data_IF_847700931227
#
_entry.id   IF_847700931227
#
_cell.length_a   1.000
_cell.length_b   1.000
_cell.length_c   1.000
_cell.angle_alpha   90.00
_cell.angle_beta   90.00
_cell.angle_gamma   90.00
#
_symmetry.space_group_name_H-M   'P 1'
#
loop_
_entity.id
_entity.type
_entity.pdbx_description
1 polymer ?
#
# COMPACT_ATOMS: atom_id res chain seq x y z
N UNK A 1 24.81 -9.68 19.06
CA UNK A 1 23.60 -9.41 19.85
C UNK A 1 23.61 -7.90 20.06
N UNK A 2 22.46 -7.31 18.35
CA UNK A 2 22.73 -5.84 18.29
C UNK A 2 21.63 -5.34 17.53
N UNK A 3 20.62 -6.12 16.83
CA UNK A 3 19.07 -6.26 16.37
C UNK A 3 17.84 -5.50 17.05
N UNK A 4 18.09 -5.74 18.21
CA UNK A 4 16.76 -5.61 18.97
C UNK A 4 16.83 -3.70 19.52
N UNK A 5 17.91 -3.17 19.69
CA UNK A 5 17.87 -1.46 20.36
C UNK A 5 16.74 -0.37 19.01
N UNK A 6 16.37 -0.49 17.85
CA UNK A 6 15.75 -0.13 16.97
C UNK A 6 14.16 -0.23 17.75
N UNK A 7 14.02 -1.19 17.69
CA UNK A 7 12.19 -1.25 18.12
C UNK A 7 12.35 -0.62 19.33
N UNK A 8 13.03 -1.05 20.32
CA UNK A 8 12.72 -0.52 21.60
C UNK A 8 12.69 1.03 21.55
N UNK A 9 13.89 1.69 20.62
CA UNK A 9 13.88 2.94 20.44
C UNK A 9 12.76 3.83 20.09
N UNK A 10 11.76 3.11 18.85
CA UNK A 10 11.31 3.63 18.39
C UNK A 10 9.90 3.28 19.33
N UNK A 11 9.35 2.03 20.08
CA UNK A 11 8.40 2.08 20.91
C UNK A 11 8.98 3.17 22.15
N UNK A 12 10.04 3.61 22.87
CA UNK A 12 10.36 4.33 23.33
C UNK A 12 10.30 5.67 23.29
N UNK A 13 10.47 6.20 21.96
CA UNK A 13 10.00 7.43 21.41
C UNK A 13 8.58 7.43 21.37
N UNK A 14 7.75 7.05 21.15
CA UNK A 14 6.08 6.86 20.91
C UNK A 14 5.93 6.80 22.44
N UNK A 15 5.96 6.17 23.40
CA UNK A 15 6.03 6.30 24.68
C UNK A 15 6.55 7.50 25.43
N UNK A 16 7.43 7.71 24.87
CA UNK A 16 7.59 9.37 25.92
C UNK A 16 7.30 10.52 25.14
N UNK A 17 6.66 10.27 23.82
CA UNK A 17 5.89 10.86 22.97
C UNK A 17 4.11 11.44 24.31
N UNK A 18 3.86 9.91 24.37
CA UNK A 18 2.76 9.58 25.51
C UNK A 18 2.89 10.49 26.71
N UNK A 19 3.78 9.98 27.27
CA UNK A 19 4.53 11.00 28.77
C UNK A 19 4.35 12.12 28.85
N UNK A 20 5.11 12.61 27.51
CA UNK A 20 5.42 14.48 27.71
C UNK A 20 4.01 15.27 27.92
N UNK A 21 2.56 14.42 27.22
CA UNK A 21 1.43 15.03 27.28
C UNK A 21 0.69 14.25 28.49
N UNK A 22 1.57 13.71 29.27
CA UNK A 22 0.76 13.04 30.68
C UNK A 22 1.21 13.52 32.42
N UNK A 23 0.78 14.38 32.41
CA UNK A 23 1.20 14.85 33.62
C UNK A 23 1.02 14.02 34.67
N UNK A 24 2.33 13.20 35.17
CA UNK A 24 2.45 11.91 36.00
C UNK A 24 3.71 11.95 36.52
N UNK A 25 3.97 11.87 38.02
CA UNK A 25 4.96 11.98 38.23
C UNK A 25 4.88 10.45 38.94
N UNK A 26 4.56 9.22 38.40
CA UNK A 26 4.34 7.94 38.84
C UNK A 26 4.32 7.23 37.42
N UNK A 27 4.38 5.73 36.97
CA UNK A 27 4.17 5.03 35.99
C UNK A 27 2.92 4.84 35.83
N UNK A 28 2.08 5.65 34.79
CA UNK A 28 0.45 5.28 35.07
C UNK A 28 0.13 4.22 34.41
N UNK A 29 -0.96 3.91 35.17
CA UNK A 29 -1.39 2.74 34.64
C UNK A 29 -1.26 2.22 33.48
N UNK A 30 -1.67 2.81 32.62
CA UNK A 30 -2.08 3.09 30.92
C UNK A 30 -0.43 2.64 31.05
N UNK A 31 0.60 3.00 31.01
CA UNK A 31 1.93 2.27 30.81
C UNK A 31 2.20 1.45 31.23
N UNK A 32 1.66 0.87 32.58
CA UNK A 32 2.11 -0.41 32.81
C UNK A 32 0.95 -1.24 32.30
N UNK A 33 -0.11 -0.79 31.61
CA UNK A 33 -1.13 -1.84 31.07
C UNK A 33 -0.13 -2.03 29.31
N UNK A 34 0.24 -0.94 28.67
CA UNK A 34 1.18 -1.15 27.59
C UNK A 34 2.29 -2.17 27.61
N UNK A 35 2.84 -2.16 28.48
CA UNK A 35 4.31 -2.77 28.66
C UNK A 35 3.63 -4.36 29.07
N UNK A 36 2.57 -4.49 29.87
CA UNK A 36 1.99 -5.90 29.91
C UNK A 36 1.58 -6.73 28.36
N UNK A 37 0.73 -5.61 27.71
CA UNK A 37 0.03 -5.57 26.16
C UNK A 37 1.73 -6.23 25.39
N UNK A 38 2.66 -5.32 25.46
CA UNK A 38 3.83 -5.78 24.41
C UNK A 38 4.21 -6.85 24.95
N UNK A 39 4.39 -7.36 26.45
CA UNK A 39 4.76 -8.49 26.82
C UNK A 39 3.76 -9.81 26.26
N UNK A 40 2.61 -9.59 26.18
CA UNK A 40 1.55 -10.79 26.23
C UNK A 40 1.79 -10.92 24.51
N UNK A 41 1.73 -9.75 23.74
CA UNK A 41 2.29 -10.07 22.20
C UNK A 41 3.22 -10.28 21.95
N UNK A 42 4.15 -10.88 22.92
CA UNK A 42 6.12 -11.03 22.59
C UNK A 42 6.47 -10.17 21.72
N UNK A 43 6.41 -8.74 21.56
CA UNK A 43 7.34 -7.72 21.15
C UNK A 43 8.67 -7.59 22.17
N UNK A 44 8.06 -7.55 23.81
CA UNK A 44 9.42 -7.70 24.44
C UNK A 44 9.12 -8.55 25.22
N UNK A 45 10.50 -9.03 25.63
CA UNK A 45 10.67 -10.11 26.96
C UNK A 45 10.31 -9.58 28.21
N UNK A 46 10.27 -10.38 28.92
CA UNK A 46 9.77 -10.05 30.17
C UNK A 46 10.99 -9.32 31.22
N UNK A 47 12.69 -9.92 30.70
CA UNK A 47 13.60 -9.43 31.22
C UNK A 47 13.55 -7.61 30.62
N UNK A 48 13.44 -7.28 29.05
CA UNK A 48 13.30 -6.04 28.64
C UNK A 48 12.61 -5.18 29.45
N UNK A 49 11.24 -5.30 29.59
CA UNK A 49 10.39 -5.14 30.61
C UNK A 49 10.50 -4.96 31.75
N UNK A 50 11.17 -5.60 32.03
CA UNK A 50 11.44 -5.46 33.91
C UNK A 50 12.72 -4.37 33.86
N UNK A 51 13.52 -4.19 33.11
CA UNK A 51 14.44 -3.56 32.76
C UNK A 51 14.29 -2.19 32.28
N UNK A 52 13.29 -1.77 31.75
CA UNK A 52 12.73 -0.30 31.03
C UNK A 52 11.91 -0.01 32.73
N UNK A 53 10.82 -1.02 33.30
CA UNK A 53 10.46 -0.78 34.62
C UNK A 53 11.47 -0.06 35.49
N UNK A 54 12.63 -0.42 35.43
CA UNK A 54 13.52 -0.21 36.61
C UNK A 54 14.20 0.73 36.33
N UNK A 55 14.61 1.04 35.04
CA UNK A 55 15.11 2.52 34.27
C UNK A 55 14.54 3.30 34.98
N UNK A 56 12.96 3.21 34.36
CA UNK A 56 12.11 3.93 34.37
C UNK A 56 11.30 5.12 35.77
N UNK A 57 11.40 3.54 36.76
CA UNK A 57 11.65 4.00 38.30
C UNK A 57 12.79 4.51 39.28
N UNK A 58 14.02 4.23 38.93
CA UNK A 58 15.29 4.66 39.26
C UNK A 58 15.20 6.09 38.36
N UNK A 59 15.06 6.43 37.15
CA UNK A 59 14.74 7.60 37.07
C UNK A 59 13.72 8.94 37.51
N UNK A 60 12.38 8.17 38.20
CA UNK A 60 11.63 9.02 38.78
C UNK A 60 12.15 9.38 40.15
N UNK A 61 13.14 8.61 40.80
CA UNK A 61 13.74 9.12 42.23
C UNK A 61 14.82 10.13 41.81
N UNK A 62 15.48 10.42 40.80
CA UNK A 62 16.19 11.51 40.73
C UNK A 62 15.66 12.79 40.15
N UNK A 63 15.18 13.37 41.47
CA UNK A 63 14.33 14.76 41.30
C UNK A 63 14.86 15.85 40.43
N UNK A 64 15.58 15.41 39.25
CA UNK A 64 15.83 16.63 38.26
C UNK A 64 15.19 16.14 36.60
N UNK A 65 13.52 16.70 37.12
CA UNK A 65 12.81 16.32 35.92
C UNK A 65 12.78 17.21 34.53
N UNK A 66 14.40 18.68 35.02
CA UNK A 66 14.42 18.99 33.90
C UNK A 66 15.49 18.69 32.98
N UNK A 67 16.63 18.20 33.76
CA UNK A 67 17.42 17.28 33.04
C UNK A 67 17.22 15.83 32.38
N UNK A 68 16.27 15.32 32.66
CA UNK A 68 15.36 14.28 32.22
C UNK A 68 14.91 14.94 31.07
N UNK A 69 13.88 15.93 31.17
CA UNK A 69 13.23 16.75 30.16
C UNK A 69 14.10 17.34 29.42
N UNK A 70 15.42 17.37 29.23
CA UNK A 70 16.31 18.17 28.53
C UNK A 70 17.14 17.24 28.16
N UNK A 71 17.55 15.67 28.32
CA UNK A 71 18.20 15.11 27.96
C UNK A 71 16.79 14.21 26.78
N UNK A 72 15.83 14.22 27.29
CA UNK A 72 14.60 13.46 26.91
C UNK A 72 14.45 14.47 25.22
N UNK A 73 14.43 15.66 25.36
CA UNK A 73 14.53 16.79 24.20
C UNK A 73 15.33 16.92 23.66
N UNK A 74 16.59 16.65 24.15
CA UNK A 74 18.03 16.82 23.19
C UNK A 74 18.19 15.01 22.31
N UNK A 75 17.48 14.25 23.01
CA UNK A 75 17.44 13.04 22.38
C UNK A 75 16.37 12.84 21.13
N UNK A 76 15.07 12.96 21.54
CA UNK A 76 14.30 13.69 20.97
C UNK A 76 15.00 14.52 19.34
N UNK A 77 14.96 15.86 20.18
CA UNK A 77 15.07 16.47 19.28
C UNK A 77 16.41 16.13 18.15
N UNK A 78 17.61 15.62 18.05
CA UNK A 78 18.18 14.60 17.68
C UNK A 78 17.54 13.97 16.37
N UNK A 79 16.65 13.08 17.06
CA UNK A 79 16.04 11.76 15.85
C UNK A 79 14.27 12.50 15.29
N UNK A 80 14.09 13.41 15.86
CA UNK A 80 12.68 14.04 15.20
C UNK A 80 13.08 14.72 14.16
N UNK A 81 14.09 15.20 13.71
CA UNK A 81 14.65 15.65 12.13
C UNK A 81 14.98 14.37 11.17
N UNK A 82 14.73 12.82 11.66
CA UNK A 82 15.02 11.93 11.17
C UNK A 82 14.29 10.98 10.87
N UNK A 83 12.88 11.52 11.54
CA UNK A 83 11.62 10.36 11.23
C UNK A 83 10.50 11.27 10.97
N UNK A 84 10.09 10.99 9.77
CA UNK A 84 8.99 11.63 9.29
C UNK A 84 7.92 10.46 9.45
N UNK A 85 6.81 10.89 10.40
CA UNK A 85 5.86 10.26 10.58
C UNK A 85 4.52 10.36 9.29
N UNK A 86 3.67 9.34 9.00
CA UNK A 86 2.55 9.44 8.01
C UNK A 86 1.58 8.57 8.68
N UNK A 87 0.53 9.14 8.52
CA UNK A 87 -0.95 7.90 8.30
C UNK A 87 -1.75 8.81 7.75
N UNK A 88 -2.67 7.68 7.32
CA UNK A 88 -4.29 7.65 6.66
C UNK A 88 -5.48 7.15 7.99
N UNK A 89 -6.41 7.81 7.93
CA UNK A 89 -7.33 7.11 8.17
C UNK A 89 -8.79 7.22 7.27
N UNK A 90 -9.43 6.45 7.11
CA UNK A 90 -10.62 6.26 5.92
C UNK A 90 -11.89 5.41 6.24
N UNK A 91 -12.85 6.10 6.72
CA UNK A 91 -14.30 5.85 7.03
C UNK A 91 -15.05 5.70 5.74
N UNK A 92 -15.93 4.67 5.48
CA UNK A 92 -16.62 5.09 4.16
C UNK A 92 -17.86 4.08 4.49
N UNK A 93 -19.15 4.74 3.80
CA UNK A 93 -20.13 4.31 3.67
C UNK A 93 -20.32 3.65 2.25
N UNK A 94 -21.04 3.08 2.22
CA UNK A 94 -21.35 2.28 0.64
C UNK A 94 -22.67 1.81 0.71
N UNK A 95 -23.33 1.19 -1.11
CA UNK A 95 -24.18 1.28 -0.87
C UNK A 95 -24.30 0.17 -2.03
N UNK A 96 -23.96 -1.07 -3.26
CA UNK A 96 -24.49 -1.53 -3.27
C UNK A 96 -25.63 -2.47 -4.16
N UNK A 97 -25.50 -2.17 -5.49
CA UNK A 97 -27.57 -3.02 -6.05
C UNK A 97 -26.72 -3.83 -7.35
N UNK A 98 -27.06 -4.54 -6.90
CA UNK A 98 -26.11 -6.01 -7.88
C UNK A 98 -27.55 -6.57 -8.93
N UNK A 99 -27.36 -6.95 -10.01
CA UNK A 99 -28.64 -6.96 -10.38
C UNK A 99 -27.90 -8.60 -11.66
N UNK A 100 -28.68 -9.84 -11.60
CA UNK A 100 -28.17 -10.71 -11.54
C UNK A 100 -29.16 -11.03 -13.86
N UNK A 101 -27.98 -11.27 -14.53
CA UNK A 101 -28.35 -11.82 -15.80
C UNK A 101 -29.40 -13.18 -15.96
N UNK A 102 -28.91 -14.22 -14.69
CA UNK A 102 -29.59 -15.07 -14.45
C UNK A 102 -30.91 -15.29 -13.76
N UNK A 103 -32.11 -15.64 -14.85
CA UNK A 103 -32.96 -15.79 -14.40
C UNK A 103 -33.90 -16.50 -13.30
N UNK A 104 -32.15 -17.38 -12.82
CA UNK A 104 -32.67 -18.16 -11.30
C UNK A 104 -32.14 -17.53 -10.38
N UNK A 105 -31.26 -16.46 -10.57
CA UNK A 105 -31.12 -15.74 -9.51
C UNK A 105 -31.47 -14.66 -9.06
N UNK A 106 -31.98 -14.03 -7.82
CA UNK A 106 -32.52 -12.59 -7.50
C UNK A 106 -31.42 -11.46 -7.56
N UNK A 107 -31.59 -10.43 -7.41
CA UNK A 107 -31.00 -9.20 -7.79
C UNK A 107 -30.86 -9.07 -5.86
N UNK A 108 -29.63 -8.49 -5.93
CA UNK A 108 -29.25 -7.84 -4.37
C UNK A 108 -28.75 -6.73 -4.11
N UNK A 109 -29.38 -5.91 -3.40
CA UNK A 109 -28.60 -4.80 -2.80
C UNK A 109 -27.92 -5.16 -1.12
N UNK A 110 -27.28 -3.95 -1.09
CA UNK A 110 -26.38 -4.24 0.40
C UNK A 110 -25.34 -3.06 0.58
N UNK A 111 -25.34 -2.50 1.75
CA UNK A 111 -24.65 -1.27 2.54
C UNK A 111 -24.07 -1.44 3.34
N UNK A 112 -22.83 -1.06 4.00
CA UNK A 112 -22.31 -0.58 4.93
C UNK A 112 -21.75 0.43 5.66
N UNK A 113 -21.35 0.75 6.33
CA UNK A 113 -20.47 1.69 7.02
C UNK A 113 -19.09 1.19 8.03
N UNK A 114 -17.85 0.92 7.11
CA UNK A 114 -17.05 0.58 7.50
C UNK A 114 -15.66 1.34 7.85
N UNK A 115 -14.67 1.55 8.98
CA UNK A 115 -13.32 1.81 9.05
C UNK A 115 -12.61 0.95 7.98
N UNK A 116 -12.37 1.83 6.50
CA UNK A 116 -12.13 1.41 5.86
C UNK A 116 -10.61 1.27 5.61
N UNK A 117 -9.50 2.27 6.41
CA UNK A 117 -7.74 1.89 6.16
C UNK A 117 -7.92 2.51 7.40
N UNK A 118 -7.29 2.02 8.14
CA UNK A 118 -5.81 3.05 8.90
C UNK A 118 -4.32 2.37 8.59
N UNK A 119 -4.02 3.51 7.91
CA UNK A 119 -2.33 2.99 7.49
C UNK A 119 -1.38 4.30 8.90
N UNK A 120 -0.31 3.62 9.30
CA UNK A 120 0.60 4.46 9.74
C UNK A 120 1.49 4.33 10.01
N UNK A 121 2.69 4.79 9.29
CA UNK A 121 4.28 4.52 9.50
C UNK A 121 5.14 5.53 9.72
N UNK A 122 6.70 5.31 9.20
CA UNK A 122 7.60 5.80 9.61
C UNK A 122 8.86 5.75 8.83
N UNK A 123 8.85 6.90 7.87
CA UNK A 123 10.24 7.17 7.27
C UNK A 123 11.68 7.39 8.52
N UNK A 124 12.41 6.82 8.24
CA UNK A 124 13.86 7.15 9.20
C UNK A 124 15.43 7.42 8.40
N UNK A 125 15.77 8.31 8.50
CA UNK A 125 17.36 8.58 8.24
C UNK A 125 18.17 8.34 9.24
N UNK A 126 18.17 7.02 8.86
CA UNK A 126 19.59 5.78 9.81
C UNK A 126 20.64 6.80 9.93
N UNK A 127 21.32 6.91 8.87
CA UNK A 127 22.23 7.07 8.37
C UNK A 127 23.08 8.08 7.27
N UNK A 128 23.63 8.77 6.52
CA UNK A 128 23.65 9.27 5.59
C UNK A 128 23.69 8.03 4.74
N UNK A 129 23.06 7.89 3.40
CA UNK A 129 22.79 6.93 2.50
C UNK A 129 22.17 5.27 3.15
N UNK A 130 21.42 5.61 4.32
CA UNK A 130 20.38 4.58 4.45
C UNK A 130 19.35 4.90 5.30
N UNK A 131 17.93 4.56 5.03
CA UNK A 131 17.17 5.07 5.13
C UNK A 131 16.45 3.41 5.60
N UNK A 132 14.93 3.92 6.38
CA UNK A 132 14.10 2.78 6.89
C UNK A 132 12.90 3.48 7.06
N UNK A 133 11.91 2.16 6.02
CA UNK A 133 10.64 2.44 6.14
C UNK A 133 9.75 1.58 6.44
N UNK A 134 8.79 1.53 7.48
CA UNK A 134 8.25 0.74 7.91
C UNK A 134 6.44 1.68 8.13
N UNK A 135 5.59 0.33 7.36
CA UNK A 135 4.23 1.10 7.53
C UNK A 135 3.36 -0.34 8.58
N UNK A 136 2.62 0.13 8.80
CA UNK A 136 1.56 -0.56 9.56
C UNK A 136 -0.24 -0.22 8.81
N UNK A 137 -1.13 -1.46 8.49
CA UNK A 137 -2.16 -1.10 8.01
C UNK A 137 -2.97 -2.00 8.90
N UNK A 138 -4.09 -1.61 8.74
CA UNK A 138 -5.89 -2.28 9.00
C UNK A 138 -6.47 -2.27 8.10
N UNK A 139 -7.28 -2.99 8.00
CA UNK A 139 -8.54 -2.70 7.14
C UNK A 139 -9.61 -3.55 8.08
N UNK A 140 -11.08 -3.33 7.88
CA UNK A 140 -11.94 -3.66 8.57
C UNK A 140 -12.44 -4.99 7.29
N UNK A 141 -12.41 -6.37 8.19
CA UNK A 141 -12.53 -7.03 7.53
C UNK A 141 -11.70 -8.15 6.32
N UNK A 142 -10.09 -7.18 6.66
CA UNK A 142 -9.29 -8.20 5.45
C UNK A 142 -7.99 -8.11 6.66
N UNK A 143 -7.61 -7.51 6.73
CA UNK A 143 -5.91 -7.22 7.64
C UNK A 143 -6.55 -7.43 9.62
N UNK A 144 -7.31 -7.72 10.05
CA UNK A 144 -7.59 -7.60 11.09
C UNK A 144 -7.03 -8.97 11.73
N UNK A 145 -6.10 -8.43 13.08
CA UNK A 145 -5.34 -8.30 13.60
C UNK A 145 -4.32 -7.03 11.97
N UNK A 146 -4.08 -5.88 12.90
CA UNK A 146 -3.05 -5.26 12.47
C UNK A 146 -1.69 -5.95 11.53
N UNK A 147 -1.35 -5.49 10.39
CA UNK A 147 -0.14 -6.43 9.74
C UNK A 147 0.77 -5.29 9.72
N UNK A 148 2.18 -5.62 9.34
CA UNK A 148 2.99 -5.26 8.91
C UNK A 148 2.72 -5.41 6.97
N UNK A 149 2.53 -3.97 6.67
CA UNK A 149 2.10 -3.72 5.42
C UNK A 149 3.39 -3.56 4.35
N UNK A 150 4.52 -2.62 4.90
CA UNK A 150 5.72 -2.60 4.52
C UNK A 150 6.97 -2.46 5.32
N UNK A 151 8.28 -2.93 4.99
CA UNK A 151 9.38 -2.95 5.97
C UNK A 151 10.45 -3.12 5.34
N UNK A 152 11.04 -2.04 5.04
CA UNK A 152 12.38 -1.80 3.77
C UNK A 152 13.27 -1.06 4.48
N UNK A 153 14.40 -1.73 4.00
CA UNK A 153 15.83 -1.01 3.94
C UNK A 153 16.64 -0.04 2.41
N UNK A 154 16.75 0.73 2.36
CA UNK A 154 17.12 1.84 1.52
C UNK A 154 18.54 2.57 1.92
N UNK A 155 19.92 1.50 0.55
CA UNK A 155 20.69 2.10 0.32
C UNK A 155 20.56 3.15 -0.83
N UNK A 156 21.02 4.71 -0.43
CA UNK A 156 20.86 5.07 -1.53
C UNK A 156 22.59 5.57 -1.90
N UNK A 157 22.77 6.07 -3.21
CA UNK A 157 23.84 6.47 -3.30
C UNK A 157 24.10 7.94 -4.01
N UNK A 158 22.91 8.48 -4.08
CA UNK A 158 22.21 9.47 -5.06
C UNK A 158 23.51 10.69 -5.49
N UNK A 159 23.94 10.96 -4.23
CA UNK A 159 24.95 11.95 -3.98
C UNK A 159 26.78 11.89 -4.74
N UNK A 160 27.09 10.67 -4.93
CA UNK A 160 28.01 9.66 -5.55
C UNK A 160 27.92 9.13 -6.60
N UNK A 161 26.69 8.20 -6.96
CA UNK A 161 26.36 7.74 -7.82
C UNK A 161 25.24 7.66 -7.92
N UNK A 162 24.11 7.49 -8.86
CA UNK A 162 22.36 7.75 -8.74
C UNK A 162 22.48 6.19 -8.99
N UNK A 163 22.67 5.38 -7.96
CA UNK A 163 22.32 3.70 -7.58
C UNK A 163 21.70 3.86 -6.42
N UNK A 164 20.61 3.08 -6.40
CA UNK A 164 19.81 2.90 -5.12
C UNK A 164 19.63 1.33 -4.92
N UNK A 165 19.24 0.68 -3.66
CA UNK A 165 18.98 -0.93 -3.25
C UNK A 165 17.86 -0.56 -2.14
N UNK A 166 16.52 -1.40 -2.74
CA UNK A 166 16.05 -1.31 -1.79
C UNK A 166 15.88 -3.50 -1.03
N UNK A 167 15.60 -3.60 0.26
CA UNK A 167 15.39 -4.44 0.34
C UNK A 167 14.47 -4.75 1.60
N UNK A 168 13.74 -5.66 1.90
CA UNK A 168 12.77 -6.29 2.34
C UNK A 168 11.05 -6.37 2.36
N UNK A 169 10.10 -6.09 2.80
CA UNK A 169 8.35 -6.48 2.52
C UNK A 169 8.43 -5.15 1.58
N UNK A 170 7.96 -5.06 0.46
CA UNK A 170 7.69 -4.06 -0.35
C UNK A 170 6.28 -4.44 -1.69
N UNK A 171 5.56 -3.54 -1.84
CA UNK A 171 5.47 -3.31 -3.05
C UNK A 171 6.43 -3.45 -4.50
N UNK A 172 6.54 -4.73 -5.28
CA UNK A 172 7.26 -4.33 -6.28
C UNK A 172 6.84 -3.43 -7.20
N UNK A 173 8.06 -2.94 -7.87
CA UNK A 173 7.94 -1.72 -9.24
C UNK A 173 7.39 -2.82 -10.34
N UNK A 174 5.98 -2.86 -10.35
CA UNK A 174 5.01 -3.14 -11.21
C UNK A 174 3.60 -3.05 -11.38
N UNK A 175 3.84 -1.37 -12.03
CA UNK A 175 2.60 -0.22 -11.99
C UNK A 175 2.72 0.74 -11.23
N UNK A 176 1.81 1.50 -11.09
CA UNK A 176 1.53 3.12 -10.64
C UNK A 176 0.62 3.05 -10.18
N UNK A 177 -0.86 2.34 -10.55
CA UNK A 177 -1.97 2.33 -9.97
C UNK A 177 -2.98 3.96 -9.62
N UNK A 178 -2.23 4.90 -9.89
CA UNK A 178 -2.89 6.56 -9.90
C UNK A 178 -4.15 6.64 -9.83
N UNK A 179 -4.90 7.44 -9.20
CA UNK A 179 -6.80 7.54 -9.14
C UNK A 179 -6.80 8.23 -8.45
N UNK A 180 -8.00 9.03 -8.86
CA UNK A 180 -8.84 10.25 -7.96
C UNK A 180 -10.13 9.62 -7.53
N UNK A 181 -10.33 8.36 -7.39
CA UNK A 181 -10.94 7.75 -6.94
C UNK A 181 -11.33 6.88 -5.76
N UNK A 182 -12.34 6.75 -4.89
CA UNK A 182 -12.04 6.46 -3.75
C UNK A 182 -12.08 5.06 -3.90
N UNK A 183 -12.18 3.90 -4.63
CA UNK A 183 -12.06 2.96 -5.08
C UNK A 183 -10.64 2.59 -6.04
N UNK A 184 -10.56 1.44 -5.76
CA UNK A 184 -9.17 0.91 -6.31
C UNK A 184 -9.56 1.00 -7.71
N UNK A 185 -8.47 0.99 -8.78
CA UNK A 185 -8.58 1.22 -10.48
C UNK A 185 -8.08 -0.23 -10.44
N UNK A 186 -8.97 -0.90 -11.28
CA UNK A 186 -9.04 -2.45 -12.42
C UNK A 186 -7.56 -2.66 -12.03
N UNK A 187 -6.66 -1.83 -12.67
CA UNK A 187 -5.44 -2.18 -12.63
C UNK A 187 -4.55 -2.26 -11.56
N UNK A 188 -4.45 -2.21 -10.32
CA UNK A 188 -4.51 -2.42 -8.71
C UNK A 188 -5.12 -3.45 -8.77
N UNK A 189 -6.24 -3.66 -8.50
CA UNK A 189 -7.23 -4.78 -8.22
C UNK A 189 -6.45 -6.48 -8.87
N UNK A 190 -5.80 -5.86 -10.14
CA UNK A 190 -5.24 -7.31 -10.64
C UNK A 190 -3.65 -7.34 -10.45
N UNK A 191 -3.20 -6.11 -10.24
CA UNK A 191 -1.61 -5.88 -10.37
C UNK A 191 -0.52 -6.02 -9.16
N UNK A 192 -1.78 -5.51 -8.12
CA UNK A 192 -0.77 -5.25 -7.27
C UNK A 192 0.26 -6.09 -6.49
N UNK A 193 1.19 -6.05 -6.02
CA UNK A 193 2.16 -7.43 -5.83
C UNK A 193 3.02 -7.00 -4.52
N UNK A 194 3.17 -7.28 -3.55
CA UNK A 194 3.16 -7.15 -2.09
C UNK A 194 4.74 -8.34 -1.48
N UNK A 195 5.71 -7.71 -1.90
CA UNK A 195 6.59 -9.12 -1.51
C UNK A 195 7.87 -8.76 -1.10
N UNK A 196 8.69 -9.82 0.28
CA UNK A 196 10.11 -9.99 0.41
C UNK A 196 10.90 -9.91 -1.02
N UNK A 197 11.45 -8.88 -1.11
CA UNK A 197 12.13 -8.45 -2.27
C UNK A 197 13.30 -7.64 -2.59
N UNK A 198 14.68 -7.74 -3.45
CA UNK A 198 15.47 -7.16 -3.32
C UNK A 198 15.54 -6.39 -4.50
N UNK A 199 15.53 -5.42 -4.92
CA UNK A 199 15.58 -4.43 -5.79
C UNK A 199 16.59 -3.27 -5.61
N UNK A 200 17.11 -3.07 -7.28
CA UNK A 200 18.45 -2.39 -7.56
C UNK A 200 17.90 -1.64 -8.39
N UNK A 201 18.55 0.25 -8.43
CA UNK A 201 17.66 0.59 -9.65
C UNK A 201 18.61 2.17 -9.75
N UNK A 202 19.02 2.44 -10.46
CA UNK A 202 19.40 4.13 -11.17
C UNK A 202 18.33 4.84 -11.40
N UNK A 203 18.08 6.31 -10.70
CA UNK A 203 17.50 7.37 -10.64
C UNK A 203 18.27 8.14 -11.09
N UNK A 204 17.51 9.33 -11.74
CA UNK A 204 17.75 11.08 -11.68
C UNK A 204 16.94 11.45 -12.02
N UNK A 205 17.16 12.88 -12.79
CA UNK A 205 15.31 13.53 -12.89
C UNK A 205 14.83 13.53 -13.66
N UNK A 206 15.59 12.43 -14.95
CA UNK A 206 14.51 12.37 -16.01
C UNK A 206 14.00 10.22 -15.84
N UNK A 207 15.17 9.63 -15.70
CA UNK A 207 14.24 8.55 -15.83
C UNK A 207 15.17 7.38 -14.17
N UNK A 208 14.52 6.54 -13.88
CA UNK A 208 14.54 5.62 -13.00
C UNK A 208 14.22 4.61 -14.21
N UNK A 209 15.10 3.12 -13.64
CA UNK A 209 15.49 1.86 -13.89
C UNK A 209 16.02 1.06 -12.69
N UNK A 210 15.17 0.14 -13.07
CA UNK A 210 15.19 -0.92 -11.72
C UNK A 210 15.16 -2.52 -12.21
N UNK A 211 15.64 -3.06 -11.52
CA UNK A 211 15.80 -4.32 -11.38
C UNK A 211 15.66 -4.93 -10.11
N UNK A 212 14.67 -6.31 -10.27
CA UNK A 212 14.98 -7.15 -8.22
C UNK A 212 14.36 -8.43 -9.30
N UNK A 213 14.68 -9.31 -7.86
CA UNK A 213 14.49 -10.58 -7.40
C UNK A 213 13.17 -10.69 -6.11
N UNK A 214 12.18 -11.16 -6.25
CA UNK A 214 11.56 -11.63 -4.86
C UNK A 214 10.89 -12.73 -4.46
N UNK A 215 10.74 -13.04 -3.92
CA UNK A 215 10.17 -14.50 -2.92
C UNK A 215 8.65 -14.12 -3.07
N UNK A 216 8.39 -15.03 -4.04
CA UNK A 216 6.62 -14.84 -4.46
C UNK A 216 6.31 -16.07 -3.37
N UNK A 217 4.61 -16.16 -3.47
CA UNK A 217 3.70 -16.77 -2.34
C UNK A 217 3.31 -17.84 -3.38
N UNK A 218 3.14 -18.09 -5.03
CA UNK A 218 2.78 -19.11 -5.67
C UNK A 218 3.77 -19.60 -6.70
N UNK A 219 4.23 -20.67 -6.17
CA UNK A 219 5.07 -21.87 -6.67
C UNK A 219 4.35 -23.08 -7.91
N UNK A 220 5.31 -23.08 -9.08
CA UNK A 220 5.03 -24.40 -9.95
C UNK A 220 5.28 -25.52 -9.30
N UNK A 221 3.73 -26.41 -9.65
CA UNK A 221 3.20 -27.47 -9.31
C UNK A 221 4.82 -28.32 -9.21
N UNK A 222 5.32 -28.62 -9.68
CA UNK A 222 6.04 -29.55 -10.00
C UNK A 222 7.81 -29.05 -9.06
N UNK A 223 7.77 -27.69 -8.15
CA UNK A 223 8.61 -27.19 -7.05
C UNK A 223 8.00 -26.75 -5.64
N UNK A 224 6.33 -26.69 -5.75
CA UNK A 224 5.96 -26.93 -4.46
C UNK A 224 6.33 -27.55 -3.02
N UNK A 225 7.18 -28.12 -3.21
CA UNK A 225 8.10 -28.65 -1.90
C UNK A 225 9.00 -27.32 -1.51
N UNK A 226 9.86 -26.60 -1.97
CA UNK A 226 10.30 -25.75 -2.22
C UNK A 226 10.33 -24.11 -2.16
N UNK A 227 10.23 -23.21 -1.33
CA UNK A 227 10.19 -21.86 -1.71
C UNK A 227 11.29 -21.25 -1.85
N UNK A 228 11.78 -20.45 -3.16
CA UNK A 228 12.79 -20.10 -3.71
C UNK A 228 12.55 -18.31 -4.30
N UNK A 229 13.80 -18.29 -4.17
CA UNK A 229 13.99 -16.59 -4.13
C UNK A 229 13.87 -16.89 -6.21
N UNK A 230 12.88 -16.87 -6.53
CA UNK A 230 12.99 -17.51 -8.43
C UNK A 230 11.95 -16.03 -9.52
N UNK A 231 11.54 -15.40 -8.69
CA UNK A 231 10.54 -14.50 -9.50
C UNK A 231 11.66 -13.51 -9.65
N UNK A 232 11.44 -12.48 -10.65
CA UNK A 232 11.87 -11.41 -11.17
C UNK A 232 10.96 -10.45 -11.90
N UNK A 233 12.06 -9.04 -11.29
CA UNK A 233 10.99 -7.91 -12.10
C UNK A 233 11.99 -7.03 -12.82
N UNK A 234 11.49 -6.00 -13.81
CA UNK A 234 12.39 -4.68 -14.36
C UNK A 234 11.32 -3.91 -14.61
N UNK A 235 11.87 -2.32 -13.93
CA UNK A 235 11.08 -0.99 -14.60
C UNK A 235 11.68 -0.26 -14.85
N UNK A 236 11.03 0.44 -15.87
CA UNK A 236 11.39 2.06 -16.67
C UNK A 236 10.15 2.48 -16.85
N UNK A 237 10.83 3.81 -15.66
CA UNK A 237 9.91 5.08 -15.44
C UNK A 237 10.98 6.34 -16.29
N UNK A 238 10.23 7.14 -16.54
CA UNK A 238 10.46 8.45 -17.26
C UNK A 238 9.39 9.52 -17.03
N UNK A 239 10.24 10.56 -15.85
CA UNK A 239 9.28 11.80 -15.26
C UNK A 239 10.33 12.65 -16.04
N UNK A 240 9.05 13.77 -16.57
CA UNK A 240 9.68 15.41 -17.35
C UNK A 240 10.18 16.06 -15.65
N UNK A 241 11.05 16.53 -15.86
CA UNK A 241 11.17 17.33 -14.82
C UNK A 241 10.80 18.75 -14.80
N UNK A 242 9.99 18.55 -14.05
CA UNK A 242 9.64 20.31 -13.65
C UNK A 242 9.94 21.89 -14.35
N UNK A 243 10.99 21.57 -14.29
CA UNK A 243 11.76 22.94 -14.62
C UNK A 243 11.79 22.80 -16.29
N UNK A 244 11.44 21.78 -16.89
CA UNK A 244 11.52 21.60 -18.40
C UNK A 244 10.74 22.02 -19.32
N UNK A 245 9.27 22.12 -18.60
CA UNK A 245 7.81 22.79 -19.36
C UNK A 245 7.09 23.17 -18.01
N UNK A 246 7.22 24.19 -17.96
CA UNK A 246 5.96 24.98 -16.55
C UNK A 246 4.68 24.25 -16.89
N UNK A 247 4.35 24.11 -15.78
CA UNK A 247 2.56 24.30 -15.76
C UNK A 247 2.09 22.37 -16.61
N UNK A 248 3.22 21.94 -16.78
CA UNK A 248 3.44 20.46 -17.51
C UNK A 248 3.87 19.44 -17.04
N UNK A 249 3.45 18.13 -16.06
CA UNK A 249 4.00 17.74 -16.30
C UNK A 249 3.54 15.86 -16.40
N UNK A 250 4.65 14.72 -16.73
CA UNK A 250 4.31 13.92 -17.48
C UNK A 250 5.28 12.93 -16.71
N UNK A 251 4.89 11.89 -16.20
CA UNK A 251 5.04 10.64 -16.00
C UNK A 251 4.56 9.33 -16.93
N UNK A 252 6.10 8.88 -17.08
CA UNK A 252 5.27 7.35 -18.27
C UNK A 252 6.50 6.36 -17.97
N UNK A 253 5.82 4.95 -18.31
CA UNK A 253 6.78 3.86 -17.50
C UNK A 253 6.06 2.42 -17.89
N UNK A 254 6.92 1.40 -18.10
CA UNK A 254 6.93 -0.08 -18.63
C UNK A 254 7.14 -0.58 -17.62
N UNK A 255 6.82 -2.02 -16.90
CA UNK A 255 7.56 -2.85 -15.87
C UNK A 255 7.17 -4.18 -16.66
N UNK A 256 8.06 -5.16 -16.20
CA UNK A 256 7.45 -6.68 -16.41
C UNK A 256 7.71 -7.61 -15.13
N UNK A 257 7.02 -8.51 -14.85
CA UNK A 257 7.38 -9.39 -13.38
C UNK A 257 7.29 -11.14 -14.13
N UNK A 258 8.65 -11.81 -13.73
CA UNK A 258 7.65 -13.54 -13.68
C UNK A 258 6.76 -13.53 -13.94
N UNK A 259 5.89 -13.71 -12.60
CA UNK A 259 4.99 -14.33 -12.55
C UNK A 259 3.62 -13.01 -11.65
N UNK A 260 2.38 -12.96 -12.49
CA UNK A 260 1.80 -12.48 -12.42
C UNK A 260 0.51 -12.86 -11.38
N UNK A 261 0.54 -13.97 -11.04
CA UNK A 261 -0.35 -14.80 -10.05
C UNK A 261 0.16 -14.37 -8.83
N UNK A 262 1.48 -13.73 -8.14
CA UNK A 262 1.78 -13.78 -7.22
C UNK A 262 1.05 -12.40 -6.88
N UNK A 263 0.21 -11.64 -7.53
CA UNK A 263 -0.40 -10.38 -6.68
C UNK A 263 -1.68 -10.66 -6.18
N UNK A 264 -1.43 -9.85 -4.96
CA UNK A 264 -2.28 -10.11 -3.91
C UNK A 264 -3.94 -10.30 -4.05
N UNK A 265 -4.67 -10.14 -5.04
CA UNK A 265 -5.73 -10.85 -5.41
C UNK A 265 -6.35 -12.06 -6.10
N UNK A 266 -5.02 -12.49 -6.83
CA UNK A 266 -4.41 -13.52 -7.38
C UNK A 266 -4.50 -14.57 -6.90
N UNK A 267 -3.47 -14.61 -5.79
CA UNK A 267 -2.83 -15.37 -4.98
C UNK A 267 -4.34 -16.12 -3.81
N UNK A 268 -5.13 -15.51 -3.80
CA UNK A 268 -6.39 -15.88 -3.11
C UNK A 268 -6.59 -17.22 -3.41
N UNK A 269 -6.67 -18.26 -2.72
CA UNK A 269 -7.37 -19.54 -3.49
C UNK A 269 -8.93 -19.54 -3.45
N UNK A 270 -9.43 -19.77 -4.35
CA UNK A 270 -11.06 -19.89 -4.41
C UNK A 270 -11.58 -18.65 -5.10
N UNK A 271 -11.08 -17.67 -5.36
CA UNK A 271 -10.90 -16.31 -6.02
C UNK A 271 -10.54 -15.76 -7.19
N UNK A 272 -9.28 -16.09 -6.59
CA UNK A 272 -7.77 -15.97 -7.71
C UNK A 272 -7.27 -17.10 -8.09
N UNK A 273 -6.33 -17.73 -7.55
CA UNK A 273 -5.78 -19.18 -8.10
C UNK A 273 -6.61 -20.44 -7.37
N UNK A 274 -6.57 -21.27 -8.54
CA UNK A 274 -7.57 -22.23 -8.04
C UNK A 274 -6.90 -23.58 -6.93
N UNK A 275 -5.57 -23.17 -6.70
CA UNK A 275 -4.40 -24.08 -5.73
C UNK A 275 -3.81 -22.72 -5.12
N UNK A 276 -2.46 -23.27 -4.34
CA UNK A 276 -1.53 -22.24 -4.03
C UNK A 276 -0.27 -22.67 -5.07
N UNK A 277 -0.31 -23.09 -6.64
CA UNK A 277 0.57 -23.88 -6.87
C UNK A 277 -0.26 -23.48 -8.55
N UNK A 278 0.55 -23.20 -9.68
CA UNK A 278 0.08 -22.81 -10.91
C UNK A 278 1.38 -23.93 -11.77
N UNK A 279 1.12 -23.87 -12.60
CA UNK A 279 1.87 -25.41 -13.61
C UNK A 279 3.27 -24.64 -14.30
N UNK A 280 3.31 -23.48 -14.34
CA UNK A 280 4.30 -22.83 -14.78
C UNK A 280 3.83 -21.01 -14.44
N UNK A 281 5.33 -20.53 -14.17
CA UNK A 281 4.92 -19.11 -14.08
C UNK A 281 4.60 -18.07 -14.99
N UNK A 282 3.68 -17.25 -14.75
CA UNK A 282 3.14 -16.22 -15.99
C UNK A 282 3.55 -14.73 -16.31
N UNK A 283 4.20 -14.60 -16.96
CA UNK A 283 4.82 -13.34 -16.76
C UNK A 283 4.11 -12.03 -17.41
N UNK A 284 4.06 -11.30 -16.48
CA UNK A 284 2.80 -9.80 -16.09
C UNK A 284 4.13 -8.67 -16.89
N UNK A 285 2.86 -7.94 -17.52
CA UNK A 285 3.30 -6.88 -18.45
C UNK A 285 2.33 -5.45 -17.96
N UNK A 286 3.06 -4.62 -17.20
CA UNK A 286 2.46 -3.19 -17.53
C UNK A 286 2.49 -1.96 -18.12
N UNK A 287 2.12 -0.77 -18.38
CA UNK A 287 2.61 0.43 -18.73
C UNK A 287 1.00 1.45 -18.14
N UNK A 288 2.01 2.45 -18.30
CA UNK A 288 1.55 3.87 -17.88
C UNK A 288 1.88 5.20 -18.07
N UNK A 289 0.73 5.95 -18.74
CA UNK A 289 1.41 7.18 -18.66
C UNK A 289 0.47 8.15 -17.78
N UNK A 290 0.85 8.77 -17.08
CA UNK A 290 0.57 9.85 -15.54
C UNK A 290 0.75 11.23 -16.38
N UNK A 291 -0.09 12.46 -16.58
CA UNK A 291 -0.31 14.30 -17.35
C UNK A 291 -0.78 14.81 -16.66
N UNK A 292 -0.15 15.96 -15.95
CA UNK A 292 -0.87 17.13 -15.57
C UNK A 292 -0.59 18.13 -16.01
N UNK A 293 -1.51 19.45 -16.38
CA UNK A 293 -1.68 20.27 -17.03
C UNK A 293 -2.05 21.42 -15.77
N UNK A 294 -0.89 22.77 -16.05
CA UNK A 294 -1.60 23.35 -15.12
C UNK A 294 -1.90 23.50 -13.83
N UNK A 295 -1.16 22.26 -12.71
CA UNK A 295 -1.68 21.41 -12.04
C UNK A 295 -3.97 21.30 -11.90
N UNK A 296 -4.18 20.71 -12.61
CA UNK A 296 -5.45 21.65 -12.52
C UNK A 296 -6.50 20.82 -12.90
N UNK A 297 -5.68 20.30 -14.30
CA UNK A 297 -6.12 18.80 -15.46
C UNK A 297 -5.05 17.77 -15.02
N UNK A 298 -5.87 16.28 -14.98
CA UNK A 298 -5.37 15.21 -14.93
C UNK A 298 -5.78 14.30 -15.82
N UNK A 299 -4.57 13.45 -15.95
CA UNK A 299 -4.89 12.33 -16.87
C UNK A 299 -3.97 11.21 -16.56
N UNK A 300 -4.42 9.83 -16.30
CA UNK A 300 -4.05 8.97 -15.90
C UNK A 300 -4.80 7.85 -17.43
N UNK A 301 -4.01 6.78 -17.06
CA UNK A 301 -3.77 5.88 -18.35
C UNK A 301 -2.83 4.59 -17.91
N UNK A 302 -3.35 3.39 -17.46
CA UNK A 302 -2.48 2.47 -17.02
C UNK A 302 -3.21 0.95 -17.85
N UNK A 303 -2.55 0.18 -18.23
CA UNK A 303 -2.38 -1.40 -19.07
C UNK A 303 -1.56 -1.92 -18.23
N UNK A 304 -2.39 -3.46 -17.48
CA UNK A 304 -1.44 -4.40 -17.03
C UNK A 304 -2.39 -5.47 -17.53
N UNK A 305 -1.48 -6.81 -17.50
CA UNK A 305 -1.91 -7.95 -17.72
C UNK A 305 -1.00 -9.03 -18.02
N UNK A 306 -1.43 -10.73 -17.93
CA UNK A 306 -0.51 -11.26 -18.51
C UNK A 306 -0.01 -11.37 -19.59
N UNK A 307 1.58 -12.05 -19.56
CA UNK A 307 1.95 -12.55 -21.11
C UNK A 307 1.56 -13.69 -21.68
N UNK A 308 1.48 -14.49 -20.66
CA UNK A 308 0.59 -16.03 -21.46
C UNK A 308 -0.44 -16.48 -20.66
N UNK A 309 -0.98 -17.18 -21.58
CA UNK A 309 -2.27 -17.46 -20.71
C UNK A 309 -2.24 -18.97 -19.83
N UNK A 310 -2.92 -18.72 -18.45
CA UNK A 310 -3.17 -19.44 -17.03
C UNK A 310 -3.64 -20.95 -18.35
N UNK A 311 -3.45 -22.00 -17.72
CA UNK A 311 -3.92 -23.16 -18.20
C UNK A 311 -5.22 -23.65 -17.36
N UNK A 312 -6.00 -24.34 -18.30
CA UNK A 312 -7.66 -24.33 -17.83
C UNK A 312 -7.41 -24.95 -16.50
N UNK A 313 -8.30 -24.38 -16.00
CA UNK A 313 -8.72 -25.04 -14.25
C UNK A 313 -7.28 -24.28 -13.23
N UNK A 314 -6.36 -23.59 -13.36
CA UNK A 314 -5.55 -22.84 -12.72
C UNK A 314 -6.14 -21.60 -12.02
N UNK A 315 -7.17 -20.77 -12.71
CA UNK A 315 -7.83 -19.53 -12.13
C UNK A 315 -9.11 -20.02 -11.57
N UNK A 316 -9.44 -19.61 -10.37
CA UNK A 316 -10.77 -20.08 -9.94
C UNK A 316 -11.83 -19.35 -10.79
N UNK A 317 -12.00 -18.39 -11.49
CA UNK A 317 -12.55 -17.91 -12.12
C UNK A 317 -13.17 -18.36 -13.93
N UNK A 318 -11.94 -19.40 -14.59
CA UNK A 318 -11.77 -19.45 -15.59
C UNK A 318 -12.63 -20.39 -16.11
N UNK A 319 -13.85 -20.74 -15.54
CA UNK A 319 -14.80 -22.04 -15.89
C UNK A 319 -14.47 -22.65 -16.90
N UNK A 320 -13.19 -23.76 -16.61
CA UNK A 320 -12.15 -24.54 -17.86
C UNK A 320 -11.64 -23.91 -18.58
N UNK A 321 -11.70 -23.14 -18.67
CA UNK A 321 -10.84 -22.17 -20.12
C UNK A 321 -9.17 -21.92 -19.81
N UNK A 322 -8.67 -21.89 -20.83
CA UNK A 322 -7.61 -21.14 -20.47
C UNK A 322 -7.80 -19.43 -20.52
N UNK A 323 -7.31 -19.05 -19.33
CA UNK A 323 -7.69 -16.95 -19.20
C UNK A 323 -6.32 -16.79 -19.35
N UNK A 324 -6.29 -15.65 -20.19
CA UNK A 324 -4.83 -14.57 -19.94
C UNK A 324 -5.64 -13.49 -19.46
N UNK A 325 -5.76 -12.66 -18.13
CA UNK A 325 -6.19 -11.73 -17.25
C UNK A 325 -5.50 -10.26 -18.16
N UNK A 326 -6.31 -9.60 -18.42
CA UNK A 326 -5.74 -8.15 -18.84
C UNK A 326 -6.54 -6.93 -18.04
N UNK A 327 -6.18 -6.20 -17.81
CA UNK A 327 -7.36 -4.36 -17.07
C UNK A 327 -6.48 -3.44 -17.66
N UNK A 328 -7.45 -2.41 -17.89
CA UNK A 328 -6.73 -0.79 -18.01
C UNK A 328 -7.90 -0.02 -17.66
N UNK A 329 -7.35 0.97 -17.21
CA UNK A 329 -7.86 2.29 -16.45
C UNK A 329 -7.73 3.25 -17.43
N UNK A 330 -8.51 4.42 -17.68
CA UNK A 330 -8.41 5.45 -17.95
C UNK A 330 -8.95 6.38 -17.43
N UNK A 331 -8.30 7.77 -16.63
CA UNK A 331 -8.62 8.78 -15.67
C UNK A 331 -8.79 9.62 -16.36
N UNK A 332 -9.78 10.88 -16.16
CA UNK A 332 -9.80 12.17 -16.15
C UNK A 332 -9.97 13.12 -15.23
N UNK A 333 -9.36 13.83 -14.69
CA UNK A 333 -9.67 14.39 -12.88
C UNK A 333 -9.36 15.83 -13.57
N UNK A 334 -10.06 17.04 -12.63
CA UNK A 334 -9.91 18.40 -12.77
C UNK A 334 -10.21 19.13 -11.07
N UNK A 335 -9.57 20.31 -10.66
CA UNK A 335 -9.61 20.99 -9.83
C UNK A 335 -10.88 22.32 -10.60
N UNK A 336 -11.88 22.11 -9.81
CA UNK A 336 -12.73 23.11 -10.50
C UNK A 336 -12.84 24.48 -9.70
N UNK A 337 -12.35 24.40 -7.99
CA UNK A 337 -12.38 25.52 -7.35
C UNK A 337 -11.52 25.17 -6.29
N UNK A 338 -10.87 25.93 -5.61
CA UNK A 338 -9.93 25.60 -4.45
C UNK A 338 -10.63 24.41 -3.60
N UNK A 339 -9.67 23.36 -3.80
CA UNK A 339 -10.32 22.21 -2.86
C UNK A 339 -11.18 21.58 -3.34
N UNK A 340 -11.81 21.10 -4.65
CA UNK A 340 -12.81 20.62 -5.27
C UNK A 340 -12.57 20.07 -6.30
N UNK A 341 -11.96 18.88 -6.34
CA UNK A 341 -11.86 18.19 -7.37
C UNK A 341 -13.18 17.22 -8.04
N UNK A 342 -13.19 17.10 -9.52
CA UNK A 342 -13.81 16.20 -10.15
C UNK A 342 -13.08 15.13 -11.07
N UNK A 343 -13.58 14.36 -10.83
CA UNK A 343 -13.16 12.84 -11.90
C UNK A 343 -14.09 12.08 -12.29
N UNK A 344 -13.53 11.60 -13.70
CA UNK A 344 -14.40 10.45 -14.43
C UNK A 344 -13.63 9.17 -14.97
N UNK A 345 -13.87 7.82 -14.71
CA UNK A 345 -13.15 7.20 -15.14
C UNK A 345 -13.78 6.14 -16.17
N UNK A 346 -13.07 5.32 -16.89
CA UNK A 346 -13.04 4.74 -17.98
C UNK A 346 -12.22 3.25 -17.73
N UNK A 347 -12.95 1.88 -17.48
CA UNK A 347 -12.03 0.73 -16.74
C UNK A 347 -12.77 -0.16 -17.67
N UNK A 348 -11.73 -1.49 -18.06
CA UNK A 348 -11.77 -2.44 -18.61
C UNK A 348 -11.10 -3.76 -18.37
N UNK A 349 -11.68 -4.80 -18.12
CA UNK A 349 -11.05 -5.82 -18.51
C UNK A 349 -11.26 -7.07 -18.98
N UNK A 350 -10.10 -7.94 -19.47
CA UNK A 350 -10.49 -9.29 -20.41
C UNK A 350 -9.82 -10.71 -19.91
N UNK A 351 -10.74 -11.60 -19.74
CA UNK A 351 -10.49 -12.89 -19.19
C UNK A 351 -10.01 -12.96 -17.57
N UNK A 352 -11.18 -12.18 -17.40
CA UNK A 352 -10.80 -11.85 -15.80
C UNK A 352 -12.49 -12.27 -14.95
N UNK A 353 -13.06 -13.11 -16.17
CA UNK A 353 -14.52 -13.82 -15.56
C UNK A 353 -15.30 -12.63 -14.56
N UNK A 354 -15.92 -13.57 -13.87
CA UNK A 354 -16.78 -12.86 -12.56
C UNK A 354 -15.94 -11.98 -11.57
N UNK A 355 -14.66 -11.69 -11.67
CA UNK A 355 -13.89 -11.14 -10.23
C UNK A 355 -13.92 -9.73 -10.36
N UNK A 356 -13.65 -9.31 -11.76
CA UNK A 356 -13.68 -7.79 -12.29
C UNK A 356 -14.99 -7.53 -13.20
N UNK A 357 -15.24 -6.42 -13.32
CA UNK A 357 -16.15 -5.88 -14.47
C UNK A 357 -15.00 -5.95 -15.54
N UNK A 358 -16.13 -6.17 -16.62
CA UNK A 358 -15.61 -6.45 -17.70
C UNK A 358 -15.29 -4.79 -18.30
N UNK A 359 -16.54 -4.44 -18.03
CA UNK A 359 -16.63 -2.63 -18.32
C UNK A 359 -16.99 -1.62 -17.04
N UNK A 360 -15.99 -1.31 -16.64
CA UNK A 360 -16.61 0.08 -15.42
C UNK A 360 -16.79 1.62 -15.84
N UNK A 361 -17.25 2.19 -15.40
CA UNK A 361 -17.27 3.68 -15.82
C UNK A 361 -17.78 4.46 -14.27
N UNK A 362 -17.18 5.47 -13.84
CA UNK A 362 -18.34 5.96 -12.94
C UNK A 362 -17.85 7.95 -12.92
N UNK A 363 -18.07 8.69 -12.19
CA UNK A 363 -17.54 9.68 -11.41
C UNK A 363 -17.20 9.55 -10.34
N UNK A 364 -16.20 10.68 -9.70
CA UNK A 364 -16.16 10.86 -8.39
C UNK A 364 -16.11 12.52 -7.94
N UNK A 365 -16.00 12.81 -6.84
CA UNK A 365 -16.82 14.35 -6.66
C UNK A 365 -15.89 14.33 -4.99
N UNK A 366 -14.53 14.43 -4.96
CA UNK A 366 -14.04 14.98 -3.57
C UNK A 366 -13.50 16.65 -3.10
N UNK A 367 -13.63 16.51 -2.13
CA UNK A 367 -13.59 18.22 -1.16
C UNK A 367 -12.80 17.66 -0.19
N UNK A 368 -11.99 18.96 -0.11
CA UNK A 368 -10.47 19.42 0.89
C UNK A 368 -11.67 19.74 1.71
N UNK A 369 -12.13 19.59 2.83
CA UNK A 369 -12.62 20.21 3.86
C UNK A 369 -12.19 20.53 5.12
N UNK A 370 -10.84 20.32 5.04
CA UNK A 370 -9.88 21.05 6.14
C UNK A 370 -8.94 20.69 5.70
N UNK A 371 -7.57 21.13 6.21
CA UNK A 371 -6.18 20.77 6.17
C UNK A 371 -5.93 19.46 6.74
N UNK A 372 -5.60 18.53 5.71
CA UNK A 372 -5.67 17.23 6.53
C UNK A 372 -6.79 16.20 6.00
N UNK A 373 -7.76 16.58 5.60
CA UNK A 373 -9.37 16.57 5.59
C UNK A 373 -10.01 16.33 4.38
N UNK A 374 -10.69 15.36 4.16
CA UNK A 374 -11.00 15.39 2.84
C UNK A 374 -13.02 14.73 2.69
N UNK A 375 -13.78 14.54 2.02
CA UNK A 375 -14.96 14.11 1.74
C UNK A 375 -15.15 13.82 0.52
N UNK A 376 -15.26 12.89 0.02
CA UNK A 376 -15.38 12.14 -1.04
C UNK A 376 -16.51 11.50 -1.42
N UNK A 377 -17.66 11.70 -2.62
CA UNK A 377 -18.53 11.13 -3.07
C UNK A 377 -18.17 10.44 -4.77
N UNK A 378 -18.59 9.01 -4.59
CA UNK A 378 -18.12 8.27 -6.12
C UNK A 378 -18.98 7.46 -6.60
N UNK A 379 -19.70 7.28 -7.32
CA UNK A 379 -20.71 6.50 -8.00
C UNK A 379 -19.78 5.78 -9.33
N UNK A 380 -19.75 4.16 -9.33
CA UNK A 380 -19.41 3.07 -10.29
C UNK A 380 -20.44 2.15 -11.05
N UNK A 381 -20.54 2.48 -11.97
CA UNK A 381 -21.34 1.38 -12.65
C UNK A 381 -20.50 0.23 -13.80
N UNK A 382 -20.53 -1.01 -13.03
CA UNK A 382 -20.02 -1.99 -13.81
C UNK A 382 -20.59 -2.82 -14.28
N UNK A 383 -19.97 -3.71 -15.45
CA UNK A 383 -20.71 -4.39 -16.08
C UNK A 383 -19.87 -6.44 -16.08
N UNK A 384 -19.87 -7.00 -16.08
CA UNK A 384 -19.84 -8.34 -15.81
C UNK A 384 -19.61 -9.34 -17.02
N UNK A 385 -18.78 -10.07 -17.75
CA UNK A 385 -18.64 -11.14 -18.70
C UNK A 385 -19.68 -11.82 -18.54
N UNK A 386 -20.56 -12.26 -17.73
CA UNK A 386 -21.69 -12.97 -17.42
C UNK A 386 -23.13 -12.06 -17.49
N UNK A 387 -23.10 -10.85 -18.00
CA UNK A 387 -23.89 -9.74 -18.42
C UNK A 387 -24.37 -9.42 -16.80
N UNK A 388 -24.04 -9.61 -15.78
CA UNK A 388 -24.69 -8.80 -14.72
C UNK A 388 -23.96 -7.92 -14.29
N UNK A 389 -24.54 -6.72 -13.71
CA UNK A 389 -24.33 -5.06 -13.24
C UNK A 389 -24.28 -5.19 -12.14
N UNK A 390 -23.77 -3.99 -11.74
CA UNK A 390 -23.31 -3.37 -10.72
C UNK A 390 -23.37 -1.75 -10.57
N UNK A 391 -23.70 -1.30 -9.55
CA UNK A 391 -24.38 0.01 -9.56
C UNK A 391 -23.66 -0.24 -7.87
N UNK A 392 -22.20 0.87 -7.75
CA UNK A 392 -22.09 0.91 -6.15
C UNK A 392 -21.93 2.36 -6.19
N UNK A 393 -22.04 3.21 -5.12
CA UNK A 393 -21.72 4.10 -4.76
C UNK A 393 -21.35 4.28 -3.19
N UNK A 394 -20.33 5.33 -3.17
CA UNK A 394 -19.44 4.87 -2.07
C UNK A 394 -19.05 6.12 -1.35
N UNK A 395 -18.86 6.66 -0.40
CA UNK A 395 -18.48 8.30 0.09
C UNK A 395 -17.57 7.70 1.43
N UNK A 396 -16.63 8.46 1.49
CA UNK A 396 -15.68 9.01 2.37
C UNK A 396 -15.22 9.91 3.13
N UNK A 397 -15.09 9.51 4.26
CA UNK A 397 -14.17 10.92 5.22
C UNK A 397 -12.80 10.34 5.47
N UNK A 398 -11.50 11.07 4.93
CA UNK A 398 -10.56 10.53 5.07
C UNK A 398 -9.84 11.54 5.87
N UNK A 399 -8.53 11.41 6.52
CA UNK A 399 -7.71 11.73 7.31
C UNK A 399 -6.43 11.65 6.40
N UNK A 400 -5.21 12.29 6.52
CA UNK A 400 -4.21 11.89 6.25
C UNK A 400 -3.00 13.08 6.13
N UNK A 401 -2.09 13.18 6.82
CA UNK A 401 -0.46 13.57 7.09
C UNK A 401 0.67 13.09 7.35
#
# INVERSE_FOLDING_TARGET
>A
MRKRSWIVIGITLFLALFIINSNAFAISQETEKLLKLLEKKKIITDKEASEMKQEMESSSQAGDKEAYETKLTNLLGKWADKIHPSACIEVEAFYEDKNFHDPSKRDTDASDLKLATVEFGFDVDIAKHVKGSLFFLYEEDDTDPIEIDEGVITIDGADVVPLYVDLGKMYVPFGRFESHFISDPLTLELGETNESAVVVGSRNDWVELSVGAFNGDIDETDEASFNHIDNYLASACFTLPETTMPDFNLTAGISVISNIADSNNLQTVGTGVSAATIKNHIGGFNTFIIASILDKYFFNAEYLGAIDDFEAGELSFDGGKAYRPEVWTIELACDIADGLNLAVCYEGSNDCGDFLPKKQFGGCVSYDLFKYTSVALEYLYGKYENKDTRHLMTTQLAIEF
#
